data_IF_098513122784
#
_entry.id   IF_098513122784
#
_cell.length_a   1.000
_cell.length_b   1.000
_cell.length_c   1.000
_cell.angle_alpha   90.00
_cell.angle_beta   90.00
_cell.angle_gamma   90.00
#
_symmetry.space_group_name_H-M   'P 1'
#
loop_
_entity.id
_entity.type
_entity.pdbx_description
1 polymer ?
#
# COMPACT_ATOMS: atom_id res chain seq x y z
N UNK A 1 -16.64 24.47 2.68
CA UNK A 1 -17.18 23.92 3.33
C UNK A 1 -18.33 24.44 3.61
N UNK A 2 -18.52 24.91 4.87
CA UNK A 2 -19.98 25.99 4.94
C UNK A 2 -20.15 26.85 4.03
N UNK A 3 -19.62 27.36 3.63
CA UNK A 3 -19.84 28.83 2.63
C UNK A 3 -20.60 28.22 1.05
N UNK A 4 -19.67 26.85 0.75
CA UNK A 4 -20.42 26.49 -0.32
C UNK A 4 -21.65 25.07 -0.23
N UNK A 5 -22.33 25.42 0.93
CA UNK A 5 -23.12 24.96 1.87
C UNK A 5 -23.18 23.10 1.88
N UNK A 6 -22.23 22.65 1.60
CA UNK A 6 -21.97 21.12 1.96
C UNK A 6 -21.75 20.97 3.87
N UNK A 7 -21.70 22.18 4.74
CA UNK A 7 -21.88 21.68 6.13
C UNK A 7 -22.49 22.82 6.68
N UNK A 8 -23.22 22.25 7.44
CA UNK A 8 -23.66 23.19 8.66
C UNK A 8 -23.25 24.28 9.77
N UNK A 9 -23.99 25.39 9.79
CA UNK A 9 -22.95 26.17 10.50
C UNK A 9 -22.56 25.70 11.79
N UNK A 10 -23.05 24.95 12.09
CA UNK A 10 -23.03 23.93 13.66
C UNK A 10 -21.85 22.81 13.42
N UNK A 11 -21.13 22.67 11.90
CA UNK A 11 -20.50 21.27 12.01
C UNK A 11 -18.90 21.90 12.85
N UNK A 12 -18.46 20.98 13.08
CA UNK A 12 -17.26 20.77 14.08
C UNK A 12 -16.15 20.25 13.55
N UNK A 13 -14.58 20.48 13.31
CA UNK A 13 -13.43 19.93 13.23
C UNK A 13 -13.37 18.29 12.65
N UNK A 14 -14.08 17.68 13.56
CA UNK A 14 -13.62 16.23 14.08
C UNK A 14 -14.92 15.67 12.98
N UNK A 15 -16.14 16.32 12.12
CA UNK A 15 -16.67 15.62 11.39
C UNK A 15 -16.70 16.30 9.78
N UNK A 16 -15.70 17.25 9.69
CA UNK A 16 -15.33 17.93 8.48
C UNK A 16 -14.41 16.83 7.01
N UNK A 17 -13.57 16.47 7.50
CA UNK A 17 -12.58 15.95 6.73
C UNK A 17 -11.75 14.37 7.44
N UNK A 18 -11.21 13.92 6.68
CA UNK A 18 -10.28 12.76 7.66
C UNK A 18 -8.88 13.31 7.23
N UNK A 19 -7.99 13.76 8.20
CA UNK A 19 -6.87 14.17 7.40
C UNK A 19 -5.85 13.07 7.32
N UNK A 20 -5.00 12.94 6.04
CA UNK A 20 -4.07 12.45 5.82
C UNK A 20 -2.80 13.16 5.10
N UNK A 21 -1.95 13.32 6.63
CA UNK A 21 -0.57 13.98 6.23
C UNK A 21 0.35 13.06 5.62
N UNK A 22 1.01 13.76 4.76
CA UNK A 22 1.99 13.39 3.90
C UNK A 22 3.49 14.16 4.44
N UNK A 23 4.97 13.74 4.57
CA UNK A 23 4.94 12.16 4.75
C UNK A 23 4.03 12.03 6.55
N UNK A 24 3.87 10.40 5.80
CA UNK A 24 2.92 9.99 7.29
C UNK A 24 4.45 9.56 7.93
N UNK A 25 4.18 10.16 9.10
CA UNK A 25 5.27 9.14 10.35
C UNK A 25 4.70 9.22 11.71
N UNK A 26 5.11 8.40 12.22
CA UNK A 26 4.70 8.60 13.75
C UNK A 26 5.25 9.83 14.49
N UNK A 27 4.67 10.27 15.32
CA UNK A 27 5.17 11.85 15.91
C UNK A 27 4.89 11.79 17.36
N UNK A 28 5.40 12.61 18.41
CA UNK A 28 5.13 12.24 19.55
C UNK A 28 4.59 14.21 19.91
N UNK A 29 4.16 14.55 19.01
CA UNK A 29 3.87 15.60 18.74
C UNK A 29 2.56 15.63 17.77
N UNK A 30 1.95 17.38 17.74
CA UNK A 30 1.36 17.64 16.33
C UNK A 30 2.23 17.42 15.23
N UNK A 31 1.95 17.11 14.11
CA UNK A 31 3.01 17.20 13.15
C UNK A 31 2.59 18.68 12.59
N UNK A 32 3.71 19.55 12.38
CA UNK A 32 3.89 20.89 11.49
C UNK A 32 3.77 20.74 10.18
N UNK A 33 2.61 21.44 9.56
CA UNK A 33 1.78 20.80 8.27
C UNK A 33 2.25 21.96 7.15
N UNK A 34 3.54 21.93 6.43
CA UNK A 34 4.02 22.67 5.20
C UNK A 34 2.92 22.72 4.17
N UNK A 35 3.34 23.77 3.46
CA UNK A 35 2.49 23.26 1.50
C UNK A 35 2.40 21.98 1.44
N UNK A 36 1.46 21.52 1.10
CA UNK A 36 1.25 20.83 -0.02
C UNK A 36 1.81 19.13 0.77
N UNK A 37 1.04 19.54 1.89
CA UNK A 37 1.26 17.92 3.04
C UNK A 37 0.28 17.63 3.67
N UNK A 38 -0.79 18.00 2.92
CA UNK A 38 -2.22 17.10 3.35
C UNK A 38 -3.11 16.70 2.32
N UNK A 39 -3.22 15.38 2.38
CA UNK A 39 -4.61 15.02 1.24
C UNK A 39 -5.92 15.24 2.65
N UNK A 40 -6.94 14.97 1.99
CA UNK A 40 -8.15 15.35 2.52
C UNK A 40 -8.95 14.62 1.83
N UNK A 41 -9.69 13.36 3.28
CA UNK A 41 -10.75 12.95 2.51
C UNK A 41 -12.25 13.19 3.29
N UNK A 42 -13.27 13.13 2.25
CA UNK A 42 -14.57 13.40 3.29
C UNK A 42 -15.44 12.71 2.58
N UNK A 43 -16.42 12.36 2.98
CA UNK A 43 -17.78 11.74 2.41
C UNK A 43 -18.35 12.57 1.61
N UNK A 44 -18.62 13.87 1.99
CA UNK A 44 -19.69 14.77 2.03
C UNK A 44 -18.52 15.85 0.93
N UNK A 45 -18.01 15.79 -0.21
CA UNK A 45 -17.22 17.09 -0.93
C UNK A 45 -17.62 17.07 -2.43
N UNK A 46 -18.11 17.78 -3.04
CA UNK A 46 -18.52 18.32 -4.64
C UNK A 46 -16.88 18.73 -4.91
N UNK A 47 -16.39 18.68 -6.18
CA UNK A 47 -15.50 19.23 -6.98
C UNK A 47 -15.22 20.73 -7.14
N UNK A 48 -16.07 21.64 -6.73
CA UNK A 48 -16.23 23.09 -6.64
C UNK A 48 -15.55 23.57 -5.35
N UNK A 49 -15.94 22.90 -4.23
CA UNK A 49 -15.80 23.11 -2.67
C UNK A 49 -13.89 22.65 -2.76
N UNK A 50 -13.84 21.49 -3.31
CA UNK A 50 -12.18 20.98 -3.65
C UNK A 50 -11.36 21.62 -4.00
N UNK A 51 -11.47 21.91 -5.32
CA UNK A 51 -10.67 23.36 -5.64
C UNK A 51 -10.23 24.80 -5.35
N UNK A 52 -11.19 24.75 -5.06
CA UNK A 52 -11.37 26.03 -3.83
C UNK A 52 -10.49 25.73 -2.42
N UNK A 53 -10.74 24.39 -2.08
CA UNK A 53 -9.64 24.14 -1.17
C UNK A 53 -8.42 23.91 -0.76
N UNK A 54 -7.87 23.69 -2.29
CA UNK A 54 -6.73 23.19 -2.88
C UNK A 54 -5.72 24.45 -3.03
N UNK A 55 -6.94 25.34 -3.79
CA UNK A 55 -6.39 27.00 -3.90
C UNK A 55 -6.23 27.64 -3.03
N UNK A 56 -6.72 27.70 -1.33
CA UNK A 56 -6.88 28.81 -0.34
C UNK A 56 -6.28 28.06 0.76
N UNK A 57 -6.65 26.86 0.51
CA UNK A 57 -5.64 26.24 2.04
C UNK A 57 -4.21 25.56 1.38
N UNK A 58 -3.24 26.38 2.00
CA UNK A 58 -1.77 25.94 0.89
C UNK A 58 -1.36 24.45 1.53
N UNK A 59 -1.84 23.98 2.56
CA UNK A 59 -0.75 22.42 3.26
C UNK A 59 -2.04 21.81 2.27
N UNK A 60 -3.05 21.78 1.79
CA UNK A 60 -3.95 21.19 1.36
C UNK A 60 -3.69 20.94 -0.29
N UNK A 61 -2.93 20.36 -0.85
CA UNK A 61 -2.96 19.50 -1.89
C UNK A 61 -3.94 18.61 -2.64
N UNK A 62 -4.51 17.81 -2.41
CA UNK A 62 -5.23 16.53 -2.21
C UNK A 62 -6.64 16.70 -1.70
N UNK A 63 -7.88 16.26 -2.47
CA UNK A 63 -9.11 16.36 -1.70
C UNK A 63 -9.94 15.02 -2.46
N UNK A 64 -10.20 14.03 -1.76
CA UNK A 64 -10.90 13.18 -2.00
C UNK A 64 -12.40 12.59 -1.53
N UNK A 65 -12.95 12.32 -2.19
CA UNK A 65 -14.48 11.82 -1.87
C UNK A 65 -14.46 10.65 -1.83
N UNK A 66 -15.20 10.25 -0.69
CA UNK A 66 -15.08 8.87 -0.07
C UNK A 66 -15.33 8.81 1.28
N UNK A 67 -15.80 7.22 2.00
CA UNK A 67 -15.61 6.89 3.28
C UNK A 67 -14.70 5.81 3.96
N UNK A 68 -13.99 6.56 4.91
CA UNK A 68 -12.59 5.83 5.39
C UNK A 68 -13.35 4.35 5.91
N UNK A 69 -14.33 4.45 6.28
CA UNK A 69 -15.11 3.17 6.97
C UNK A 69 -14.76 2.24 5.68
N UNK A 70 -14.98 2.57 4.41
CA UNK A 70 -15.40 1.32 2.97
C UNK A 70 -13.61 1.45 2.98
N UNK A 71 -12.96 0.06 3.04
CA UNK A 71 -11.78 -0.62 2.29
C UNK A 71 -11.53 0.14 0.68
N UNK A 72 -10.88 0.57 0.60
CA UNK A 72 -10.04 0.42 -0.88
C UNK A 72 -9.18 -0.42 -1.32
N UNK A 73 -9.23 -0.96 -2.64
CA UNK A 73 -8.79 -2.30 -3.18
C UNK A 73 -9.67 -3.24 -3.33
N UNK A 74 -9.28 -4.36 -3.71
CA UNK A 74 -9.70 -5.32 -4.16
C UNK A 74 -9.41 -6.76 -2.83
N UNK A 75 -10.51 -7.48 -2.79
CA UNK A 75 -10.57 -8.44 -1.76
C UNK A 75 -10.19 -9.84 -2.06
N UNK A 76 -10.62 -9.87 -2.96
CA UNK A 76 -10.56 -11.38 -3.75
C UNK A 76 -10.75 -11.22 -5.55
N UNK A 77 -10.23 -12.04 -5.99
CA UNK A 77 -11.14 -12.04 -7.60
C UNK A 77 -12.63 -11.92 -8.21
N UNK A 78 -13.30 -12.42 -7.35
CA UNK A 78 -14.22 -12.40 -7.02
C UNK A 78 -15.14 -11.36 -6.72
N UNK A 79 -14.42 -10.79 -5.78
CA UNK A 79 -15.22 -9.18 -5.20
C UNK A 79 -14.99 -8.06 -6.39
N UNK A 80 -16.69 -7.19 -5.55
CA UNK A 80 -15.76 -5.76 -6.52
C UNK A 80 -14.84 -5.03 -5.84
N UNK A 81 -13.77 -4.16 -6.68
CA UNK A 81 -13.27 -3.01 -6.18
C UNK A 81 -14.17 -2.08 -5.94
N UNK A 82 -13.02 -1.16 -4.51
CA UNK A 82 -13.87 0.01 -4.32
C UNK A 82 -12.15 0.99 -4.79
N UNK A 83 -12.92 2.48 -4.80
CA UNK A 83 -11.63 3.81 -5.02
C UNK A 83 -12.25 4.86 -4.56
N UNK A 84 -11.84 5.66 -4.10
CA UNK A 84 -12.03 7.11 -3.93
C UNK A 84 -12.25 7.86 -4.83
N UNK A 85 -12.65 8.82 -5.08
CA UNK A 85 -13.11 9.63 -6.19
C UNK A 85 -12.00 10.77 -5.91
N UNK A 86 -10.94 11.64 -6.57
CA UNK A 86 -9.84 12.32 -6.68
C UNK A 86 -10.93 13.32 -7.54
N UNK A 87 -11.13 14.70 -6.68
CA UNK A 87 -11.56 15.75 -6.47
C UNK A 87 -10.91 17.12 -7.54
N UNK A 88 -9.63 17.16 -6.81
CA UNK A 88 -9.11 18.30 -7.10
C UNK A 88 -7.96 17.76 -6.53
N UNK A 89 -6.77 18.34 -7.31
CA UNK A 89 -5.32 18.12 -6.57
C UNK A 89 -4.42 16.50 -6.73
N UNK A 90 -3.29 16.30 -5.86
CA UNK A 90 -2.90 15.25 -5.97
C UNK A 90 -3.05 14.70 -4.35
N UNK A 91 -3.36 13.46 -4.76
CA UNK A 91 -3.77 12.47 -3.17
C UNK A 91 -2.10 11.36 -3.08
N UNK A 92 -1.25 11.48 -3.78
CA UNK A 92 -0.26 10.66 -3.81
C UNK A 92 1.14 11.00 -1.84
N UNK A 93 0.27 10.11 -1.30
CA UNK A 93 0.97 10.20 -0.26
C UNK A 93 2.45 9.43 0.35
N UNK A 94 3.44 9.57 0.49
CA UNK A 94 4.42 8.80 1.11
C UNK A 94 4.72 8.24 2.75
N UNK A 95 4.58 7.44 3.19
CA UNK A 95 4.66 6.85 4.47
C UNK A 95 6.13 6.87 4.46
N UNK A 96 6.61 6.56 6.06
CA UNK A 96 7.93 6.41 6.32
C UNK A 96 7.67 5.68 7.16
N UNK A 97 8.09 4.17 7.19
CA UNK A 97 8.40 2.85 7.91
C UNK A 97 9.73 2.73 8.15
N UNK A 98 9.66 3.00 9.57
CA UNK A 98 11.14 2.18 10.35
C UNK A 98 11.04 0.82 10.27
N UNK A 99 12.05 0.30 9.94
CA UNK A 99 12.35 -1.28 9.77
C UNK A 99 13.72 -1.54 10.69
N UNK A 100 13.88 -3.15 11.50
CA UNK A 100 15.33 -2.85 11.64
C UNK A 100 16.11 -3.48 10.45
N UNK A 101 16.17 -3.31 9.36
CA UNK A 101 17.05 -3.44 8.08
C UNK A 101 16.93 -2.03 7.44
N UNK A 102 16.57 -0.88 8.13
CA UNK A 102 16.26 0.85 7.48
C UNK A 102 15.30 1.43 7.13
N UNK A 103 14.90 2.31 7.19
CA UNK A 103 13.61 3.39 6.58
C UNK A 103 13.20 3.10 5.24
N UNK A 104 12.14 3.05 5.01
CA UNK A 104 11.44 2.77 3.54
C UNK A 104 10.21 3.91 3.73
N UNK A 105 10.27 4.31 2.42
CA UNK A 105 9.70 5.08 1.70
C UNK A 105 8.87 5.02 1.20
N UNK A 106 7.42 4.65 1.59
CA UNK A 106 6.50 3.81 0.84
C UNK A 106 5.09 4.93 0.65
N UNK A 107 5.00 5.36 -1.14
CA UNK A 107 4.31 5.81 -1.90
C UNK A 107 3.21 5.47 -2.14
N UNK A 108 1.91 5.52 -1.90
CA UNK A 108 0.73 5.19 -2.22
C UNK A 108 -0.61 6.37 -2.48
N UNK A 109 -1.27 6.30 -3.82
CA UNK A 109 -2.51 6.69 -4.25
C UNK A 109 -3.29 6.47 -3.03
N UNK A 110 -3.66 7.35 -2.50
CA UNK A 110 -5.19 7.23 -0.93
C UNK A 110 -5.89 6.99 -1.51
N UNK A 111 -6.32 7.62 -2.80
CA UNK A 111 -7.98 7.08 -4.33
C UNK A 111 -8.15 5.41 -4.31
N UNK A 112 -6.92 5.08 -4.35
CA UNK A 112 -6.61 3.11 -4.84
C UNK A 112 -5.46 2.33 -3.88
N UNK A 113 -5.31 2.77 -3.01
CA UNK A 113 -5.07 2.05 -2.14
C UNK A 113 -5.42 2.22 -0.46
N UNK A 114 -5.49 1.22 0.28
CA UNK A 114 -6.10 1.41 1.43
C UNK A 114 -5.22 2.18 2.94
N UNK A 115 -5.59 3.15 3.19
CA UNK A 115 -5.07 4.17 4.62
C UNK A 115 -4.88 3.24 5.35
N UNK A 116 -3.76 2.71 5.85
CA UNK A 116 -2.91 2.51 6.66
C UNK A 116 -2.19 3.65 7.27
N UNK A 117 -2.10 3.68 8.37
CA UNK A 117 -1.61 4.93 9.15
C UNK A 117 -0.06 3.72 10.33
N UNK A 118 1.05 5.08 9.38
CA UNK A 118 2.35 4.13 10.32
C UNK A 118 2.11 3.87 11.59
N UNK A 119 2.78 3.07 12.11
CA UNK A 119 2.58 2.78 13.68
C UNK A 119 4.08 3.10 14.55
N UNK A 120 4.72 3.36 15.35
CA UNK A 120 5.97 3.29 16.16
C UNK A 120 6.58 1.56 15.80
N UNK A 121 5.88 0.74 16.53
CA UNK A 121 6.33 -0.36 15.87
C UNK A 121 5.19 -0.59 15.19
N UNK A 122 5.79 -1.54 13.77
CA UNK A 122 5.05 -2.40 13.02
C UNK A 122 4.52 -3.67 13.06
N UNK A 123 3.78 -4.02 13.66
CA UNK A 123 3.33 -5.09 13.89
C UNK A 123 3.43 -6.39 12.64
N UNK A 124 3.27 -6.14 11.87
CA UNK A 124 3.56 -6.64 10.24
C UNK A 124 5.20 -6.94 10.03
N UNK A 125 6.09 -5.61 10.89
CA UNK A 125 7.73 -5.40 10.45
C UNK A 125 8.23 -7.05 11.71
N UNK A 126 7.66 -6.96 12.96
CA UNK A 126 7.73 -7.53 13.84
C UNK A 126 7.78 -9.09 13.39
N UNK A 127 6.62 -9.42 13.27
CA UNK A 127 5.98 -10.64 12.69
C UNK A 127 7.07 -11.78 11.32
N UNK A 128 7.40 -10.37 10.43
CA UNK A 128 8.38 -10.16 9.47
C UNK A 128 9.80 -10.88 9.37
N UNK A 129 10.70 -10.06 10.75
CA UNK A 129 11.84 -10.24 11.62
C UNK A 129 11.69 -11.91 11.78
N UNK A 130 10.77 -12.22 12.42
CA UNK A 130 10.86 -13.11 13.54
C UNK A 130 10.71 -14.56 12.19
N UNK A 131 10.00 -14.19 10.96
CA UNK A 131 10.16 -15.21 9.79
C UNK A 131 11.32 -15.52 9.36
N UNK A 132 12.23 -14.37 9.07
CA UNK A 132 13.28 -14.31 8.57
C UNK A 132 14.65 -14.96 9.38
N UNK A 133 14.40 -14.73 10.48
CA UNK A 133 15.24 -15.30 11.92
C UNK A 133 16.40 -16.85 11.35
N UNK A 134 14.80 -17.57 10.77
CA UNK A 134 15.22 -19.06 10.73
C UNK A 134 16.07 -19.64 9.77
N UNK A 135 16.62 -18.59 8.57
CA UNK A 135 16.99 -17.92 7.24
C UNK A 135 18.00 -17.28 7.30
N UNK A 136 19.34 -17.77 6.27
CA UNK A 136 20.41 -16.83 6.50
C UNK A 136 20.46 -15.79 4.89
N UNK A 137 19.61 -16.42 3.63
CA UNK A 137 19.40 -15.75 2.64
C UNK A 137 17.77 -16.36 1.73
N UNK A 138 17.01 -16.16 2.53
CA UNK A 138 15.43 -17.20 1.95
C UNK A 138 15.34 -16.19 0.60
N UNK A 139 14.62 -17.25 0.03
CA UNK A 139 13.48 -16.46 -0.99
C UNK A 139 12.56 -16.73 -0.54
N UNK A 140 11.65 -14.94 -1.21
CA UNK A 140 10.42 -14.39 -0.48
C UNK A 140 9.56 -14.58 -1.80
N UNK A 141 8.34 -15.36 -1.33
CA UNK A 141 7.26 -14.58 -2.13
C UNK A 141 6.57 -13.56 -1.43
N UNK A 142 6.11 -12.47 -1.73
CA UNK A 142 5.39 -11.79 -1.34
C UNK A 142 3.57 -11.85 -2.04
N UNK A 143 2.64 -12.66 -1.47
CA UNK A 143 2.17 -13.20 -2.40
C UNK A 143 0.27 -11.67 -2.52
N UNK A 144 0.33 -10.69 -1.74
CA UNK A 144 -0.81 -9.98 -1.68
C UNK A 144 0.17 -8.71 -1.20
N UNK A 145 0.89 -7.99 -2.00
CA UNK A 145 2.51 -7.27 -1.31
C UNK A 145 1.52 -6.10 -1.62
N UNK A 146 0.39 -5.57 -2.02
CA UNK A 146 0.15 -4.19 -1.60
C UNK A 146 0.61 -2.94 -2.61
N UNK A 147 1.42 -1.83 -1.43
CA UNK A 147 2.30 -1.08 -2.20
C UNK A 147 3.95 -1.70 -1.89
N UNK A 148 4.67 -2.86 -1.80
CA UNK A 148 5.42 -3.75 -1.67
C UNK A 148 5.73 -3.50 -0.16
N UNK A 149 5.43 -2.65 0.61
CA UNK A 149 6.15 -2.66 2.17
C UNK A 149 6.80 -4.24 2.52
N UNK A 150 6.08 -5.33 2.49
CA UNK A 150 7.33 -6.43 3.55
C UNK A 150 8.13 -6.89 2.32
N UNK A 151 7.58 -6.68 1.10
CA UNK A 151 8.82 -7.42 0.44
C UNK A 151 10.27 -6.65 0.11
N UNK A 152 9.95 -5.05 0.21
CA UNK A 152 10.87 -4.46 0.17
C UNK A 152 12.00 -4.40 1.64
N UNK A 153 10.98 -4.63 2.73
CA UNK A 153 11.61 -4.76 3.74
C UNK A 153 12.51 -5.73 3.81
N UNK A 154 11.92 -6.99 3.45
CA UNK A 154 13.20 -8.77 2.72
C UNK A 154 14.25 -8.16 1.98
N UNK A 155 13.93 -7.13 0.90
CA UNK A 155 14.83 -6.74 0.12
C UNK A 155 16.07 -6.07 0.56
N UNK A 156 16.07 -5.01 1.38
CA UNK A 156 16.32 -4.61 2.33
C UNK A 156 17.14 -5.36 3.92
N UNK A 157 16.31 -6.53 3.71
CA UNK A 157 17.19 -7.33 4.86
C UNK A 157 18.25 -8.17 3.82
N UNK A 158 18.22 -8.26 2.45
CA UNK A 158 19.46 -8.80 2.15
C UNK A 158 19.41 -10.79 1.63
N UNK A 159 17.89 -10.50 1.67
CA UNK A 159 17.12 -11.61 1.19
C UNK A 159 17.61 -12.27 -0.37
N UNK A 160 17.61 -13.54 -0.95
CA UNK A 160 18.18 -13.82 -2.05
C UNK A 160 17.30 -13.42 -3.16
N UNK A 161 16.33 -13.59 -3.18
CA UNK A 161 15.01 -13.00 -4.44
C UNK A 161 13.49 -12.95 -3.59
N UNK A 162 13.47 -12.04 -4.15
CA UNK A 162 11.75 -11.37 -3.59
C UNK A 162 10.90 -11.60 -5.12
N UNK A 163 9.98 -12.46 -5.19
CA UNK A 163 8.65 -12.01 -6.20
C UNK A 163 7.74 -11.50 -5.11
N UNK A 164 7.46 -10.33 -5.85
CA UNK A 164 5.79 -9.57 -5.76
C UNK A 164 4.79 -10.03 -6.50
N UNK A 165 3.92 -10.36 -5.61
CA UNK A 165 2.23 -10.58 -6.41
C UNK A 165 1.10 -9.82 -6.01
N UNK A 166 -0.05 -9.17 -6.63
CA UNK A 166 -1.18 -8.43 -6.10
C UNK A 166 -1.88 -8.59 -7.36
N UNK A 167 -3.10 -8.90 -6.79
CA UNK A 167 -4.22 -9.18 -7.60
C UNK A 167 -4.87 -7.58 -8.15
N UNK A 168 -4.54 -6.66 -7.38
CA UNK A 168 -4.68 -5.46 -7.23
C UNK A 168 -3.74 -4.57 -8.45
N UNK A 169 -3.88 -4.19 -9.50
CA UNK A 169 -3.02 -3.41 -10.38
C UNK A 169 -2.75 -2.41 -10.29
N UNK A 170 -3.35 -1.46 -9.30
CA UNK A 170 -3.06 -0.10 -8.78
C UNK A 170 -1.76 -0.14 -7.59
N UNK A 171 -1.99 -1.46 -7.13
CA UNK A 171 -1.23 -1.72 -5.80
C UNK A 171 0.07 -1.93 -6.81
N UNK A 172 0.70 -3.14 -7.67
CA UNK A 172 1.60 -3.13 -8.63
C UNK A 172 1.92 -1.89 -9.04
N UNK A 173 1.29 -1.40 -9.73
CA UNK A 173 1.99 0.07 -10.07
C UNK A 173 2.54 1.00 -8.94
N UNK A 174 2.13 0.88 -7.82
CA UNK A 174 2.89 1.30 -6.48
C UNK A 174 4.14 0.87 -6.15
N UNK A 175 4.11 -0.56 -5.68
CA UNK A 175 4.92 -1.41 -6.09
C UNK A 175 6.60 -1.04 -6.54
N UNK A 176 5.98 -0.92 -7.88
CA UNK A 176 7.08 -0.34 -8.62
C UNK A 176 7.58 0.62 -8.43
N UNK A 177 6.94 1.77 -8.42
CA UNK A 177 7.10 3.12 -7.45
C UNK A 177 7.86 2.74 -6.72
N UNK A 178 7.38 2.05 -5.52
CA UNK A 178 8.46 1.97 -4.12
C UNK A 178 9.39 1.55 -4.55
N UNK A 179 9.60 0.23 -5.09
CA UNK A 179 10.88 -0.33 -5.46
C UNK A 179 12.14 1.09 -6.00
N UNK A 180 11.78 1.43 -7.14
CA UNK A 180 12.62 2.63 -7.56
C UNK A 180 12.86 3.52 -6.69
N UNK A 181 11.79 3.71 -5.44
CA UNK A 181 12.28 5.34 -4.15
C UNK A 181 13.12 4.77 -3.27
N UNK A 182 12.99 3.28 -3.18
CA UNK A 182 13.67 2.52 -1.98
C UNK A 182 15.31 1.80 -3.05
N UNK A 183 15.39 2.92 -4.37
CA UNK A 183 16.83 2.09 -4.51
C UNK A 183 17.12 0.55 -5.15
N UNK A 184 15.95 0.05 -5.34
CA UNK A 184 15.45 -1.09 -6.55
C UNK A 184 15.56 -0.71 -8.18
N UNK A 185 16.41 -0.96 -8.69
CA UNK A 185 15.93 -0.44 -10.11
C UNK A 185 15.30 -1.50 -10.98
N UNK A 186 13.73 -0.63 -11.56
CA UNK A 186 12.86 -1.85 -12.01
C UNK A 186 13.44 -1.53 -13.72
N UNK A 187 12.57 -2.94 -14.25
CA UNK A 187 12.55 -3.00 -15.95
C UNK A 187 11.83 -3.67 -15.95
N UNK A 188 10.58 -3.00 -16.78
CA UNK A 188 9.67 -3.34 -17.48
C UNK A 188 9.50 -4.84 -18.07
N UNK A 189 8.66 -5.22 -17.79
CA UNK A 189 8.78 -6.60 -19.07
C UNK A 189 7.85 -5.95 -20.41
N UNK A 190 8.35 -6.54 -21.42
CA UNK A 190 7.81 -5.79 -23.36
C UNK A 190 6.59 -6.47 -23.15
N UNK A 191 6.56 -8.13 -23.33
CA UNK A 191 6.03 -8.85 -24.03
C UNK A 191 4.94 -10.05 -22.95
N UNK A 192 5.03 -10.34 -21.85
CA UNK A 192 4.62 -11.93 -20.84
C UNK A 192 3.56 -10.62 -19.83
N UNK A 193 2.25 -10.99 -20.45
CA UNK A 193 1.26 -10.49 -19.61
C UNK A 193 1.57 -10.96 -17.84
N UNK A 194 2.09 -11.49 -17.48
CA UNK A 194 1.98 -12.45 -16.54
C UNK A 194 3.40 -11.39 -15.36
N UNK A 195 4.29 -11.64 -15.57
CA UNK A 195 5.83 -10.84 -15.69
C UNK A 195 5.55 -9.19 -15.54
N UNK A 196 5.08 -8.70 -14.94
CA UNK A 196 5.22 -7.23 -14.98
C UNK A 196 6.31 -6.52 -15.08
N UNK A 197 7.54 -7.13 -14.16
CA UNK A 197 8.76 -6.09 -14.40
C UNK A 197 9.91 -7.05 -13.18
N UNK A 198 10.84 -6.24 -13.62
CA UNK A 198 12.24 -6.98 -12.80
C UNK A 198 13.23 -6.53 -12.47
N UNK A 199 13.91 -6.75 -11.68
CA UNK A 199 15.10 -6.44 -10.95
C UNK A 199 16.08 -7.18 -10.47
N UNK A 200 17.45 -6.77 -10.32
CA UNK A 200 18.68 -7.55 -9.80
C UNK A 200 18.25 -9.38 -8.89
N UNK A 201 17.13 -8.57 -7.66
CA UNK A 201 16.56 -9.72 -6.93
C UNK A 201 15.58 -9.48 -7.01
N UNK A 202 14.82 -8.99 -7.83
CA UNK A 202 13.14 -9.78 -7.85
C UNK A 202 12.45 -9.14 -9.18
N UNK A 203 10.94 -10.04 -8.71
CA UNK A 203 10.15 -9.89 -9.86
C UNK A 203 8.53 -9.44 -9.30
N UNK A 204 7.92 -8.51 -10.09
CA UNK A 204 6.92 -8.49 -10.18
C UNK A 204 5.88 -9.00 -10.89
N UNK A 205 4.70 -9.28 -10.37
CA UNK A 205 3.41 -10.22 -10.80
C UNK A 205 1.98 -9.42 -10.99
N UNK A 206 1.27 -9.37 -11.54
CA UNK A 206 -0.13 -8.78 -11.32
C UNK A 206 -1.19 -10.53 -11.24
N UNK A 207 -1.57 -10.93 -10.61
CA UNK A 207 -2.25 -12.30 -10.57
C UNK A 207 -3.13 -12.10 -9.30
N UNK A 208 -4.01 -13.44 -9.18
CA UNK A 208 -4.46 -14.64 -7.98
C UNK A 208 -3.38 -15.03 -8.08
N UNK A 209 -3.39 -15.40 -6.58
CA UNK A 209 -1.99 -15.88 -5.95
C UNK A 209 -2.47 -17.08 -6.15
N UNK A 210 -4.02 -18.15 -6.63
CA UNK A 210 -4.29 -19.05 -6.94
C UNK A 210 -3.92 -19.88 -8.57
N UNK A 211 -3.44 -18.60 -8.90
CA UNK A 211 -3.30 -18.86 -10.07
C UNK A 211 -1.67 -18.97 -10.43
N UNK A 212 -0.68 -18.10 -9.71
CA UNK A 212 0.96 -18.47 -9.96
C UNK A 212 1.40 -19.62 -9.71
N UNK A 213 0.91 -20.17 -8.92
CA UNK A 213 1.22 -21.52 -9.17
C UNK A 213 1.62 -22.34 -10.42
N UNK A 214 0.87 -21.77 -11.72
CA UNK A 214 0.74 -22.17 -13.06
C UNK A 214 2.01 -21.31 -13.65
N UNK A 215 2.83 -20.23 -13.15
CA UNK A 215 3.76 -19.42 -13.77
C UNK A 215 5.02 -19.88 -13.00
N UNK A 216 5.32 -20.00 -11.91
CA UNK A 216 5.93 -20.02 -10.69
C UNK A 216 6.63 -21.45 -10.63
N UNK A 217 7.85 -22.08 -11.23
CA UNK A 217 8.00 -23.15 -11.37
C UNK A 217 8.91 -23.20 -9.68
N UNK A 218 9.51 -22.06 -9.48
CA UNK A 218 10.86 -22.13 -7.79
C UNK A 218 9.79 -22.99 -6.79
N UNK A 219 10.39 -22.63 -5.73
CA UNK A 219 10.05 -23.01 -4.26
C UNK A 219 10.25 -22.22 -3.50
N UNK A 220 9.86 -21.27 -2.55
CA UNK A 220 10.45 -20.16 -2.04
C UNK A 220 10.15 -20.74 -0.44
N UNK A 221 11.39 -20.01 -0.03
CA UNK A 221 11.46 -20.67 1.91
C UNK A 221 10.78 -19.68 2.58
N UNK A 222 10.02 -18.63 2.01
CA UNK A 222 8.55 -17.54 3.21
C UNK A 222 7.92 -17.24 2.21
N UNK A 223 6.46 -17.73 2.09
CA UNK A 223 5.07 -16.84 1.45
C UNK A 223 4.80 -16.01 2.14
N UNK A 224 4.46 -15.02 2.40
CA UNK A 224 3.19 -13.89 2.78
C UNK A 224 2.47 -13.33 2.03
N UNK A 225 1.40 -13.44 3.65
CA UNK A 225 -0.30 -13.49 3.09
C UNK A 225 -0.21 -12.12 3.89
N UNK A 226 -0.59 -11.07 3.41
CA UNK A 226 -1.30 -10.00 3.68
C UNK A 226 -2.59 -9.39 3.52
N UNK A 227 -3.76 -9.94 3.84
CA UNK A 227 -4.88 -9.71 3.48
C UNK A 227 -5.31 -8.51 4.10
N UNK A 228 -6.34 -7.81 3.71
CA UNK A 228 -7.47 -7.19 4.35
C UNK A 228 -7.92 -7.36 5.50
N UNK A 229 -8.46 -6.55 7.08
CA UNK A 229 -8.79 -7.05 8.03
C UNK A 229 -10.39 -8.22 7.84
N UNK A 230 -10.84 -9.14 8.31
CA UNK A 230 -11.89 -10.09 7.84
C UNK A 230 -12.09 -10.63 6.37
N UNK A 231 -10.79 -10.44 5.88
CA UNK A 231 -10.73 -11.72 4.75
C UNK A 231 -10.51 -13.35 5.23
N UNK A 232 -11.17 -14.21 4.63
CA UNK A 232 -10.38 -15.89 4.94
C UNK A 232 -9.14 -16.07 4.32
N UNK A 233 -8.70 -16.17 4.81
CA UNK A 233 -7.15 -16.29 4.32
C UNK A 233 -6.77 -17.92 4.10
N UNK A 234 -8.12 -18.80 4.02
CA UNK A 234 -7.78 -20.38 3.96
C UNK A 234 -7.36 -20.84 2.72
N UNK A 235 -7.69 -20.46 1.01
CA UNK A 235 -7.32 -20.54 0.10
C UNK A 235 -6.10 -19.77 -0.68
N UNK A 236 -5.85 -18.61 0.11
CA UNK A 236 -4.40 -18.00 -0.09
C UNK A 236 -3.76 -18.79 1.07
N UNK A 237 -4.07 -19.49 1.53
CA UNK A 237 -2.82 -20.21 2.27
C UNK A 237 -2.68 -21.71 1.48
N UNK A 238 -3.42 -22.11 1.10
CA UNK A 238 -3.13 -23.31 0.97
C UNK A 238 -2.75 -23.82 -0.89
N UNK A 239 -2.67 -21.96 -1.48
CA UNK A 239 -2.42 -21.87 -3.26
C UNK A 239 -1.01 -21.65 -2.43
N UNK A 240 -0.30 -20.79 -1.42
CA UNK A 240 0.40 -20.41 -1.28
C UNK A 240 1.68 -21.45 -0.73
N UNK A 241 1.03 -22.35 0.39
CA UNK A 241 1.70 -23.79 0.45
C UNK A 241 2.28 -24.85 -1.14
N UNK A 242 1.69 -24.70 -1.95
CA UNK A 242 2.13 -25.28 -3.40
C UNK A 242 2.93 -24.87 -3.64
N UNK A 243 3.43 -23.06 -3.06
CA UNK A 243 4.54 -22.15 -3.46
C UNK A 243 5.72 -22.46 -2.75
N UNK A 244 5.58 -22.36 -1.78
CA UNK A 244 7.01 -22.28 -0.86
C UNK A 244 6.70 -22.95 0.29
N UNK A 245 7.79 -23.52 1.77
CA UNK A 245 7.66 -24.23 2.33
C UNK A 245 7.13 -23.48 4.18
N UNK A 246 7.47 -22.02 4.06
CA UNK A 246 6.87 -21.50 5.47
C UNK A 246 5.66 -20.31 4.66
N UNK A 247 4.35 -20.85 5.09
CA UNK A 247 3.58 -19.67 4.83
C UNK A 247 3.59 -18.55 6.27
N UNK A 248 3.45 -17.48 6.00
CA UNK A 248 3.36 -16.52 6.91
C UNK A 248 2.00 -15.52 6.90
N UNK A 249 1.39 -16.00 7.95
CA UNK A 249 -0.34 -14.80 7.66
C UNK A 249 -0.27 -13.58 8.18
N UNK A 250 0.01 -12.28 8.04
CA UNK A 250 -0.16 -10.99 8.58
C UNK A 250 -1.34 -10.42 9.26
#
# INVERSE_FOLDING_TARGET
MIDEGIKEKKANLRNACVPLVTPGYPTNSVPYLPEDSLVILSKEMDKRCAEKIVKEVGEVKGVLKGDIRKTVGIKDSDSDSHVYELLAGCDLRCDIIQTPYGALGIYKYQREIHIEFPQVNSPKIEILEKALKDYDRPTVLDCTCGPGTLGIACLKAGVQKVVFNDIWNPAIETTLINLEANGFPVKFSGSEEELIASGDKFEVYSMDIRELANCLDEKFDICIIDTFPGVDTIEFVEAANKLGKKVVVI
#
